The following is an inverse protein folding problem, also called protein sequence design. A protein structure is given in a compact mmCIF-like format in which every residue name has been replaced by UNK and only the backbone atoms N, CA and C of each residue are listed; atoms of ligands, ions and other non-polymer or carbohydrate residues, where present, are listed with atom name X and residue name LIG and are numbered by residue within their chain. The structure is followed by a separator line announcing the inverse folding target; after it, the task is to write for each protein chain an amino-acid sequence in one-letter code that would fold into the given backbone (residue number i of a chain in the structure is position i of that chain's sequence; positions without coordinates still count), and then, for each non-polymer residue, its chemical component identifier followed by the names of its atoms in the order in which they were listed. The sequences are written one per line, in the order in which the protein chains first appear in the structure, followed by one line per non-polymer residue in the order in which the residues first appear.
data_IF_780255352580
#
_entry.id   IF_780255352580
#
_cell.length_a   1.000
_cell.length_b   1.000
_cell.length_c   1.000
_cell.angle_alpha   90.00
_cell.angle_beta   90.00
_cell.angle_gamma   90.00
#
_symmetry.space_group_name_H-M   'P 1'
#
loop_
_entity.id
_entity.type
_entity.pdbx_description
1 polymer ?
#
# COMPACT_ATOMS: atom_id res chain seq x y z
N UNK A 1 -42.25 5.23 34.57
CA UNK A 1 -41.97 4.49 33.04
C UNK A 1 -40.69 3.78 33.02
N UNK A 2 -40.95 2.72 32.80
CA UNK A 2 -39.84 1.85 32.11
C UNK A 2 -39.24 1.96 30.97
N UNK A 3 -38.16 2.84 30.40
CA UNK A 3 -37.57 3.00 29.68
C UNK A 3 -37.08 1.55 29.07
N UNK A 4 -37.51 0.75 28.77
CA UNK A 4 -37.16 -0.59 27.82
C UNK A 4 -36.41 0.32 26.92
N UNK A 5 -35.06 0.20 26.80
CA UNK A 5 -34.11 0.63 26.07
C UNK A 5 -34.27 -0.55 25.31
N UNK A 6 -34.93 -0.53 23.39
CA UNK A 6 -35.20 -0.67 22.69
C UNK A 6 -33.28 -1.34 21.65
N UNK A 7 -33.14 -2.38 22.66
CA UNK A 7 -31.48 -3.23 22.01
C UNK A 7 -31.89 -3.76 20.51
N UNK A 8 -31.01 -3.60 20.05
CA UNK A 8 -30.91 -4.41 18.41
C UNK A 8 -30.22 -5.79 18.87
N UNK A 9 -31.05 -6.55 18.45
CA UNK A 9 -30.93 -8.19 18.47
C UNK A 9 -29.56 -8.28 17.47
N UNK A 10 -28.64 -9.71 17.63
CA UNK A 10 -27.86 -9.60 16.47
C UNK A 10 -28.65 -10.08 15.11
N UNK A 11 -29.22 -11.04 14.78
CA UNK A 11 -30.40 -11.06 14.16
C UNK A 11 -30.66 -9.71 13.51
N UNK A 12 -31.07 -8.37 14.55
CA UNK A 12 -31.41 -7.38 13.62
C UNK A 12 -30.19 -6.86 13.04
N UNK A 13 -28.68 -7.00 14.13
CA UNK A 13 -27.14 -6.22 13.36
C UNK A 13 -27.18 -6.81 11.67
N UNK A 14 -27.41 -8.33 11.52
CA UNK A 14 -26.88 -8.87 11.12
C UNK A 14 -27.87 -8.44 9.75
N UNK A 15 -29.11 -8.33 9.79
CA UNK A 15 -30.00 -7.67 8.88
C UNK A 15 -29.88 -6.55 8.47
N UNK A 16 -29.46 -5.74 9.16
CA UNK A 16 -29.06 -4.18 8.48
C UNK A 16 -27.60 -4.42 8.04
N UNK A 17 -26.87 -5.44 8.40
CA UNK A 17 -25.16 -5.13 7.47
C UNK A 17 -25.58 -5.69 6.13
N UNK A 18 -26.54 -7.06 5.97
CA UNK A 18 -26.77 -7.64 4.78
C UNK A 18 -27.42 -6.64 3.85
N UNK A 19 -28.49 -6.17 4.30
CA UNK A 19 -28.99 -4.80 3.54
C UNK A 19 -28.28 -3.91 3.07
N UNK A 20 -27.25 -3.53 4.15
CA UNK A 20 -26.55 -2.34 3.67
C UNK A 20 -25.44 -3.16 2.45
N UNK A 21 -24.47 -4.25 2.85
CA UNK A 21 -23.97 -4.87 1.74
C UNK A 21 -24.62 -4.91 0.57
N UNK A 22 -26.01 -4.87 0.25
CA UNK A 22 -26.75 -4.85 -0.87
C UNK A 22 -26.78 -3.57 -1.33
N UNK A 23 -26.95 -2.94 -0.86
CA UNK A 23 -26.93 -1.11 -1.33
C UNK A 23 -25.91 -0.92 -1.73
N UNK A 24 -25.18 -1.40 -1.32
CA UNK A 24 -23.41 -0.83 -1.64
C UNK A 24 -22.84 -1.78 -2.89
N UNK A 25 -23.53 -2.75 -2.93
CA UNK A 25 -23.48 -3.92 -4.46
C UNK A 25 -24.56 -3.04 -5.79
N UNK A 26 -25.53 -2.45 -5.05
CA UNK A 26 -26.42 -1.98 -6.11
C UNK A 26 -25.85 -0.16 -6.45
N UNK A 27 -24.70 0.52 -5.62
CA UNK A 27 -24.77 1.30 -5.66
C UNK A 27 -25.29 2.59 -5.31
N UNK A 28 -26.72 1.98 -4.72
CA UNK A 28 -27.45 2.73 -3.45
C UNK A 28 -26.84 3.39 -2.32
N UNK A 29 -25.63 4.67 -2.88
CA UNK A 29 -25.62 5.12 -1.90
C UNK A 29 -25.83 5.64 -0.91
N UNK A 30 -27.09 6.71 -1.66
CA UNK A 30 -28.08 7.63 -0.93
C UNK A 30 -28.78 6.22 0.26
N UNK A 31 -29.27 5.48 0.27
CA UNK A 31 -30.09 4.59 0.86
C UNK A 31 -29.45 3.52 2.04
N UNK A 32 -27.91 3.71 1.30
CA UNK A 32 -26.78 3.46 1.97
C UNK A 32 -26.58 3.81 3.63
N UNK A 33 -26.82 5.12 3.45
CA UNK A 33 -26.24 6.32 3.84
C UNK A 33 -27.62 6.51 4.93
N UNK A 34 -28.69 6.77 4.22
CA UNK A 34 -29.64 6.87 5.19
C UNK A 34 -29.96 5.46 6.26
N UNK A 35 -29.57 4.45 5.85
CA UNK A 35 -29.64 3.40 6.52
C UNK A 35 -28.84 3.16 7.85
N UNK A 36 -27.68 3.60 7.58
CA UNK A 36 -26.81 3.90 8.43
C UNK A 36 -26.57 4.88 9.99
N UNK A 37 -26.99 6.44 9.04
CA UNK A 37 -28.28 7.22 9.86
C UNK A 37 -29.06 7.11 10.91
N UNK A 38 -30.11 6.29 10.36
CA UNK A 38 -31.34 6.23 11.28
C UNK A 38 -30.78 5.22 11.94
N UNK A 39 -30.17 3.98 11.91
CA UNK A 39 -29.81 3.37 12.41
C UNK A 39 -28.33 4.08 13.85
N UNK A 40 -27.73 4.51 13.47
CA UNK A 40 -26.86 5.22 14.26
C UNK A 40 -27.34 6.88 14.91
N UNK A 41 -28.53 7.13 14.52
CA UNK A 41 -29.14 7.87 15.31
C UNK A 41 -30.04 7.02 16.87
N UNK A 42 -30.40 6.06 16.32
CA UNK A 42 -31.05 5.03 17.24
C UNK A 42 -30.51 4.37 18.25
N UNK A 43 -29.24 3.81 17.77
CA UNK A 43 -28.50 3.25 18.43
C UNK A 43 -26.91 3.28 18.80
N UNK A 44 -26.67 4.53 18.10
CA UNK A 44 -24.90 4.52 17.89
C UNK A 44 -24.40 5.26 19.33
N UNK A 45 -25.12 5.94 19.91
CA UNK A 45 -24.40 5.86 21.60
C UNK A 45 -23.34 6.92 21.66
N UNK A 46 -21.95 6.39 22.37
CA UNK A 46 -20.91 7.64 22.19
C UNK A 46 -20.51 7.43 20.66
N UNK A 47 -20.65 7.25 19.70
CA UNK A 47 -20.31 7.45 18.47
C UNK A 47 -21.22 7.90 17.70
N UNK A 48 -22.36 8.43 17.83
CA UNK A 48 -23.17 9.15 17.45
C UNK A 48 -22.81 10.22 16.74
N UNK A 49 -21.91 10.81 17.33
CA UNK A 49 -22.44 12.81 16.74
C UNK A 49 -20.88 12.73 16.20
N UNK A 50 -19.78 11.47 16.29
CA UNK A 50 -18.59 12.00 14.91
C UNK A 50 -19.29 11.19 13.65
N UNK A 51 -19.92 10.00 14.07
CA UNK A 51 -21.25 9.99 12.49
C UNK A 51 -21.66 10.67 12.35
N UNK A 52 -22.44 11.04 12.68
CA UNK A 52 -23.30 12.61 12.70
C UNK A 52 -22.23 13.49 12.06
N UNK A 53 -21.42 14.01 12.69
CA UNK A 53 -20.22 15.14 12.21
C UNK A 53 -19.67 14.71 10.60
N UNK A 54 -19.71 13.29 10.40
CA UNK A 54 -18.64 12.73 9.03
C UNK A 54 -19.84 12.52 8.01
N UNK A 55 -21.35 12.72 8.61
CA UNK A 55 -22.19 12.71 7.61
C UNK A 55 -22.46 13.94 6.84
N UNK A 56 -22.10 14.84 7.73
CA UNK A 56 -21.80 16.29 7.09
C UNK A 56 -20.57 16.74 6.24
N UNK A 57 -19.61 15.81 6.00
CA UNK A 57 -18.69 16.41 5.81
C UNK A 57 -17.98 15.58 4.21
N UNK A 58 -17.43 16.20 3.46
CA UNK A 58 -17.34 15.75 2.22
C UNK A 58 -15.76 14.71 2.29
N UNK A 59 -15.66 13.65 2.21
CA UNK A 59 -14.62 12.70 2.36
C UNK A 59 -13.68 12.42 1.16
N UNK A 60 -12.50 13.06 1.02
CA UNK A 60 -11.62 12.65 -0.42
C UNK A 60 -10.79 11.85 -0.24
N UNK A 61 -9.80 11.54 -1.53
CA UNK A 61 -9.20 10.42 -1.74
C UNK A 61 -8.02 11.01 -2.18
N UNK A 62 -7.00 11.18 -1.51
CA UNK A 62 -5.44 11.61 -2.33
C UNK A 62 -4.80 10.34 -2.35
N UNK A 63 -3.80 10.62 -3.24
CA UNK A 63 -2.63 10.11 -3.59
C UNK A 63 -3.58 8.95 -5.02
N UNK A 64 -4.13 9.54 -5.57
CA UNK A 64 -4.48 8.58 -6.79
C UNK A 64 -3.56 8.44 -8.00
N UNK A 65 -3.01 10.37 -8.45
CA UNK A 65 -2.10 9.95 -9.12
C UNK A 65 -0.67 8.91 -9.12
N UNK A 66 -0.34 9.01 -7.64
CA UNK A 66 0.71 8.11 -7.69
C UNK A 66 -0.07 6.08 -7.57
N UNK A 67 -1.19 6.15 -7.64
CA UNK A 67 -1.29 5.12 -8.17
C UNK A 67 -1.79 5.00 -9.43
N UNK A 68 -2.01 6.08 -10.45
CA UNK A 68 -1.54 5.85 -11.56
C UNK A 68 -0.33 5.43 -12.18
N UNK A 69 0.58 6.09 -10.96
CA UNK A 69 1.79 6.43 -11.71
C UNK A 69 2.58 4.32 -11.81
N UNK A 70 1.73 4.18 -10.12
CA UNK A 70 2.56 2.30 -10.37
C UNK A 70 1.49 1.56 -11.20
N UNK A 71 0.67 1.81 -11.92
CA UNK A 71 -0.04 1.01 -13.03
C UNK A 71 0.88 1.62 -14.35
N UNK A 72 1.28 2.63 -14.43
CA UNK A 72 1.79 3.17 -15.30
C UNK A 72 3.71 2.52 -15.28
N UNK A 73 4.18 1.90 -14.44
CA UNK A 73 5.44 1.34 -14.09
C UNK A 73 5.11 0.14 -14.30
N UNK A 74 4.31 -0.47 -13.67
CA UNK A 74 3.92 -2.12 -13.83
C UNK A 74 3.84 -1.69 -15.64
N UNK A 75 3.01 -1.64 -16.01
CA UNK A 75 2.42 -1.68 -17.38
C UNK A 75 3.71 -1.54 -18.84
N UNK A 76 5.01 -0.77 -18.17
CA UNK A 76 6.43 -0.80 -18.78
C UNK A 76 7.06 -1.66 -18.30
N UNK A 77 6.78 -2.45 -17.48
CA UNK A 77 7.56 -3.63 -17.01
C UNK A 77 7.02 -5.27 -17.42
N UNK A 78 5.80 -4.63 -18.71
CA UNK A 78 4.99 -5.97 -18.81
C UNK A 78 4.01 -6.88 -18.04
N UNK A 79 3.67 -6.15 -17.06
CA UNK A 79 2.91 -6.92 -16.01
C UNK A 79 1.90 -5.36 -15.96
N UNK A 80 1.12 -5.41 -17.54
CA UNK A 80 0.18 -4.55 -17.58
C UNK A 80 -1.85 -4.63 -16.30
N UNK A 81 -1.83 -4.18 -15.69
CA UNK A 81 -2.84 -4.40 -14.66
C UNK A 81 -4.17 -4.37 -15.42
N UNK A 82 -4.85 -5.48 -14.97
CA UNK A 82 -6.26 -5.76 -15.48
C UNK A 82 -7.27 -5.30 -14.30
N UNK A 83 -6.88 -5.36 -13.26
CA UNK A 83 -7.82 -5.36 -12.22
C UNK A 83 -6.74 -4.27 -11.11
N UNK A 84 -8.31 -3.49 -10.24
CA UNK A 84 -7.70 -2.52 -9.18
C UNK A 84 -8.51 -3.23 -7.47
N UNK A 85 -7.49 -2.96 -6.87
CA UNK A 85 -7.83 -3.53 -5.43
C UNK A 85 -7.92 -2.33 -4.52
N UNK A 86 -8.81 -1.62 -3.34
CA UNK A 86 -8.22 -0.81 -2.48
C UNK A 86 -9.12 -1.80 -1.61
N UNK A 87 -8.20 -2.28 -0.50
CA UNK A 87 -8.76 -2.59 0.99
C UNK A 87 -8.51 -1.35 1.79
N UNK A 88 -9.84 -1.32 2.75
CA UNK A 88 -10.00 -0.78 3.89
C UNK A 88 -9.67 -1.06 4.92
N UNK A 89 -7.96 -1.18 5.22
CA UNK A 89 -7.30 -1.88 6.00
C UNK A 89 -8.06 -1.82 7.61
N UNK A 90 -7.30 -2.92 8.41
CA UNK A 90 -7.52 -2.64 9.81
C UNK A 90 -7.21 -1.41 10.40
N UNK A 91 -7.19 -1.52 11.94
CA UNK A 91 -6.19 -2.10 12.71
C UNK A 91 -4.83 -1.20 12.88
N UNK A 92 -3.89 -1.16 11.96
CA UNK A 92 -3.23 -1.28 11.76
C UNK A 92 -1.95 0.07 11.51
N UNK A 93 -2.60 0.79 10.81
CA UNK A 93 -1.88 1.85 10.01
C UNK A 93 -2.71 3.34 11.24
N UNK A 94 -2.24 4.17 11.90
CA UNK A 94 -2.69 5.49 12.52
C UNK A 94 -3.05 6.66 11.95
N UNK A 95 -2.68 6.52 10.32
CA UNK A 95 -3.36 7.36 9.42
C UNK A 95 -4.80 6.03 8.33
N UNK A 96 -6.06 7.17 8.49
CA UNK A 96 -6.45 6.48 7.87
C UNK A 96 -6.75 6.53 5.83
N UNK A 97 -5.26 5.51 5.54
CA UNK A 97 -5.05 4.87 4.41
C UNK A 97 -5.62 3.74 3.94
N UNK A 98 -6.38 3.85 2.63
CA UNK A 98 -6.65 2.86 1.83
C UNK A 98 -5.51 1.54 1.41
N UNK A 99 -5.47 0.59 1.89
CA UNK A 99 -4.54 -0.23 1.25
C UNK A 99 -4.84 -0.48 -0.92
N UNK A 100 -3.87 -0.20 -1.40
CA UNK A 100 -3.89 -0.21 -2.86
C UNK A 100 -3.30 -1.90 -3.42
N UNK A 101 -4.17 -2.28 -4.24
CA UNK A 101 -3.35 -3.76 -5.36
C UNK A 101 -3.56 -3.76 -6.31
N UNK A 102 -2.54 -4.00 -7.23
CA UNK A 102 -2.79 -4.37 -8.72
C UNK A 102 -2.80 -6.41 -8.89
N UNK A 103 -3.48 -6.09 -9.69
CA UNK A 103 -3.96 -7.32 -10.27
C UNK A 103 -4.19 -7.77 -11.95
N UNK A 104 -3.50 -8.68 -12.52
CA UNK A 104 -3.05 -9.14 -13.88
C UNK A 104 -4.27 -10.12 -14.35
N UNK A 105 -4.00 -10.37 -15.72
CA UNK A 105 -5.42 -12.03 -15.92
C UNK A 105 -4.74 -13.25 -15.75
N UNK A 106 -3.49 -13.16 -14.54
CA UNK A 106 -3.38 -14.50 -15.06
C UNK A 106 -3.58 -15.43 -14.17
N UNK A 107 -4.42 -14.98 -12.98
CA UNK A 107 -5.46 -15.79 -12.41
C UNK A 107 -6.87 -15.80 -12.35
N UNK A 108 -6.80 -14.66 -12.98
CA UNK A 108 -8.79 -14.42 -13.34
C UNK A 108 -8.64 -13.55 -14.13
N UNK A 109 -9.78 -13.86 -15.38
CA UNK A 109 -9.56 -12.99 -16.89
C UNK A 109 -10.52 -11.96 -16.36
N UNK A 110 -10.05 -11.28 -15.55
CA UNK A 110 -10.61 -9.66 -15.43
C UNK A 110 -11.09 -8.62 -16.50
N UNK A 111 -10.05 -8.63 -17.68
CA UNK A 111 -10.93 -7.75 -18.67
C UNK A 111 -11.79 -8.15 -19.67
N UNK A 112 -12.47 -9.45 -18.93
CA UNK A 112 -13.54 -9.97 -19.48
C UNK A 112 -14.86 -10.11 -18.42
N UNK A 113 -14.67 -10.27 -17.47
CA UNK A 113 -15.49 -10.28 -16.52
C UNK A 113 -16.23 -9.05 -16.53
N UNK A 114 -17.82 -9.10 -16.66
CA UNK A 114 -18.82 -8.49 -16.25
C UNK A 114 -18.86 -8.28 -14.43
N UNK A 115 -19.20 -7.06 -14.58
CA UNK A 115 -19.63 -6.48 -12.73
C UNK A 115 -20.18 -7.85 -11.90
N UNK A 116 -21.35 -8.17 -12.53
CA UNK A 116 -21.92 -9.48 -12.09
C UNK A 116 -21.11 -10.46 -11.73
N UNK A 117 -20.29 -10.92 -12.84
CA UNK A 117 -19.83 -12.25 -12.69
C UNK A 117 -18.90 -12.00 -11.68
N UNK A 118 -18.42 -10.94 -11.33
CA UNK A 118 -17.15 -10.29 -11.01
C UNK A 118 -17.67 -10.27 -9.02
N UNK A 119 -19.20 -9.55 -8.69
CA UNK A 119 -19.84 -9.61 -7.89
C UNK A 119 -19.96 -11.16 -6.93
N UNK A 120 -20.37 -12.59 -7.91
CA UNK A 120 -20.83 -13.40 -7.77
C UNK A 120 -19.49 -14.67 -7.04
N UNK A 121 -18.59 -14.25 -7.97
CA UNK A 121 -17.23 -14.63 -7.67
C UNK A 121 -16.75 -14.03 -5.75
N UNK A 122 -16.85 -12.64 -5.88
CA UNK A 122 -16.77 -12.06 -4.13
C UNK A 122 -17.81 -13.09 -3.10
N UNK A 123 -18.87 -13.35 -3.60
CA UNK A 123 -19.85 -13.75 -2.53
C UNK A 123 -19.55 -15.34 -2.28
N UNK A 124 -18.55 -16.00 -3.21
CA UNK A 124 -18.42 -17.17 -3.16
C UNK A 124 -17.37 -17.54 -1.83
N UNK A 125 -17.12 -16.70 -0.86
CA UNK A 125 -16.43 -16.58 0.29
C UNK A 125 -14.92 -16.74 -0.24
N UNK A 126 -14.56 -17.48 -1.53
CA UNK A 126 -12.61 -17.28 -1.60
C UNK A 126 -12.71 -16.56 -3.09
N UNK A 127 -12.60 -15.96 -3.31
CA UNK A 127 -12.32 -15.36 -4.92
C UNK A 127 -10.86 -16.23 -5.19
N UNK A 128 -10.88 -16.89 -6.79
CA UNK A 128 -10.33 -17.69 -7.13
C UNK A 128 -8.40 -17.11 -7.44
N UNK A 129 -8.89 -15.44 -7.30
CA UNK A 129 -7.94 -14.68 -7.46
C UNK A 129 -7.49 -13.88 -6.21
N UNK A 130 -7.50 -14.44 -5.38
CA UNK A 130 -7.05 -14.31 -4.07
C UNK A 130 -5.17 -14.49 -3.84
N UNK A 131 -4.54 -13.79 -2.99
CA UNK A 131 -3.33 -14.13 -2.83
C UNK A 131 -2.48 -13.52 -3.94
N UNK A 132 -2.70 -13.02 -5.25
CA UNK A 132 -1.73 -12.52 -6.38
C UNK A 132 -1.94 -11.24 -6.21
N UNK A 133 -1.05 -10.16 -5.94
CA UNK A 133 -1.24 -8.82 -5.85
C UNK A 133 -0.06 -8.12 -6.11
N UNK A 134 0.29 -7.07 -7.06
CA UNK A 134 1.16 -6.25 -6.58
C UNK A 134 0.70 -5.26 -6.23
N UNK A 135 1.48 -4.63 -4.74
CA UNK A 135 1.24 -4.17 -3.53
C UNK A 135 1.50 -2.53 -4.43
N UNK A 136 0.76 -1.74 -4.79
CA UNK A 136 0.04 -0.47 -4.91
C UNK A 136 0.50 0.68 -4.05
N UNK A 137 0.59 1.84 -4.22
CA UNK A 137 0.67 3.05 -3.27
C UNK A 137 -0.70 3.27 -2.90
N UNK A 138 -0.44 3.37 -1.33
CA UNK A 138 -1.95 3.33 -0.58
C UNK A 138 -2.39 4.50 -0.87
N UNK A 139 -4.12 4.79 -0.86
CA UNK A 139 -4.69 6.27 -0.97
C UNK A 139 -4.55 6.71 0.21
N UNK A 140 -4.46 8.25 0.64
CA UNK A 140 -5.14 8.88 2.05
C UNK A 140 -6.44 9.18 1.74
N UNK A 141 -6.99 8.91 3.17
CA UNK A 141 -8.55 9.55 2.94
C UNK A 141 -8.82 10.48 4.61
N UNK A 142 -8.99 11.73 3.58
CA UNK A 142 -9.41 13.21 4.67
C UNK A 142 -10.49 12.80 4.83
N UNK A 143 -10.88 13.37 6.32
CA UNK A 143 -12.42 13.61 7.13
C UNK A 143 -12.34 12.14 8.02
N UNK A 144 -11.67 11.30 7.43
CA UNK A 144 -12.18 10.23 8.44
C UNK A 144 -11.53 9.77 9.51
N UNK A 145 -10.46 10.64 9.88
CA UNK A 145 -9.74 10.45 10.73
C UNK A 145 -10.54 10.28 12.25
N UNK A 146 -11.17 10.76 12.83
CA UNK A 146 -11.29 11.02 13.91
C UNK A 146 -12.32 10.11 14.34
N UNK A 147 -12.90 9.62 13.08
CA UNK A 147 -13.98 8.44 13.63
C UNK A 147 -13.38 7.14 13.87
N UNK A 148 -12.61 7.09 12.27
CA UNK A 148 -11.72 5.78 12.53
C UNK A 148 -10.32 5.83 13.47
N UNK A 149 -9.74 6.92 14.33
CA UNK A 149 -9.17 6.73 15.49
C UNK A 149 -9.70 6.15 16.70
N UNK A 150 -10.87 6.67 16.69
CA UNK A 150 -12.34 6.41 17.90
C UNK A 150 -12.39 5.28 17.94
N UNK A 151 -12.97 4.49 16.38
CA UNK A 151 -13.03 2.70 16.18
C UNK A 151 -12.00 1.97 16.73
N UNK A 152 -10.91 2.86 16.28
CA UNK A 152 -9.91 2.17 16.35
C UNK A 152 -9.08 1.91 18.32
N UNK A 153 -9.40 2.91 18.75
CA UNK A 153 -8.51 3.33 20.39
C UNK A 153 -9.74 2.64 21.26
N UNK A 154 -11.21 1.62 20.48
CA UNK A 154 -11.92 1.48 21.59
C UNK A 154 -11.51 -0.04 22.33
N UNK A 155 -11.56 -0.28 23.50
CA UNK A 155 -10.90 -1.20 24.12
C UNK A 155 -11.81 -2.19 23.68
N UNK A 156 -12.97 -2.66 23.53
CA UNK A 156 -14.04 -3.15 23.39
C UNK A 156 -13.60 -3.96 22.06
N UNK A 157 -12.47 -3.56 21.14
CA UNK A 157 -12.12 -4.51 19.93
C UNK A 157 -12.05 -5.88 20.27
N UNK A 158 -11.40 -6.39 21.51
CA UNK A 158 -11.11 -7.76 22.12
C UNK A 158 -11.84 -8.41 22.80
N UNK A 159 -13.35 -8.08 23.44
CA UNK A 159 -13.28 -8.52 24.71
C UNK A 159 -15.06 -8.36 25.10
N UNK A 160 -15.68 -7.72 24.34
CA UNK A 160 -16.87 -7.14 24.88
C UNK A 160 -18.34 -8.63 23.89
N UNK A 161 -19.18 -8.77 24.96
CA UNK A 161 -19.95 -9.77 24.32
C UNK A 161 -20.84 -9.22 23.50
N UNK A 162 -21.12 -9.96 22.06
CA UNK A 162 -22.01 -9.67 20.93
C UNK A 162 -23.35 -8.98 21.69
N UNK A 163 -24.31 -8.47 20.80
CA UNK A 163 -25.31 -7.45 21.32
C UNK A 163 -25.23 -6.87 22.53
N UNK A 164 -24.30 -6.33 23.11
CA UNK A 164 -23.97 -5.09 24.02
C UNK A 164 -24.35 -3.82 22.76
N UNK A 165 -24.82 -2.34 24.03
CA UNK A 165 -24.87 -1.49 23.24
C UNK A 165 -23.64 -0.69 22.80
N UNK A 166 -22.80 -0.85 23.38
CA UNK A 166 -21.24 -0.13 22.85
C UNK A 166 -20.63 -1.17 21.83
N UNK A 167 -21.08 -2.55 21.72
CA UNK A 167 -20.95 -3.52 20.44
C UNK A 167 -21.70 -2.94 19.07
N UNK A 168 -22.99 -2.79 19.18
CA UNK A 168 -23.79 -2.49 18.24
C UNK A 168 -23.27 -0.69 17.77
N UNK A 169 -23.50 0.11 18.97
CA UNK A 169 -22.73 1.35 18.29
C UNK A 169 -21.59 1.50 17.96
N UNK A 170 -20.46 0.77 17.96
CA UNK A 170 -19.27 1.02 17.83
C UNK A 170 -19.31 -0.20 15.99
N UNK A 171 -20.12 -1.22 15.75
CA UNK A 171 -20.70 -1.84 14.21
C UNK A 171 -21.47 -0.64 13.61
N UNK A 172 -22.54 0.05 14.24
CA UNK A 172 -22.51 0.99 13.00
C UNK A 172 -21.64 2.16 12.99
N UNK A 173 -21.05 2.62 13.57
CA UNK A 173 -19.58 3.61 13.21
C UNK A 173 -18.90 2.98 11.95
N UNK A 174 -18.39 1.52 12.48
CA UNK A 174 -17.71 1.15 11.59
C UNK A 174 -18.66 0.84 10.20
N UNK A 175 -19.94 0.81 9.73
CA UNK A 175 -20.83 0.71 8.69
C UNK A 175 -20.63 2.03 7.89
N UNK A 176 -21.04 3.19 8.87
CA UNK A 176 -20.97 4.44 8.10
C UNK A 176 -19.51 4.81 7.98
N UNK A 177 -18.22 4.24 8.47
CA UNK A 177 -16.95 4.41 7.18
C UNK A 177 -17.42 3.58 6.55
N UNK A 178 -17.24 2.64 6.37
CA UNK A 178 -17.42 1.97 5.18
C UNK A 178 -18.14 2.41 4.05
N UNK A 179 -19.64 3.02 4.30
CA UNK A 179 -20.54 3.39 3.41
C UNK A 179 -19.97 4.86 2.59
N UNK A 180 -18.95 6.04 3.57
CA UNK A 180 -18.84 7.18 3.07
C UNK A 180 -17.23 6.77 2.34
N UNK A 181 -16.67 5.66 2.79
CA UNK A 181 -15.27 5.04 1.92
C UNK A 181 -16.03 4.73 0.61
N UNK A 182 -16.60 4.28 0.34
CA UNK A 182 -17.37 3.30 -0.96
C UNK A 182 -18.29 4.66 -1.87
N UNK A 183 -18.52 5.42 -0.88
CA UNK A 183 -19.10 6.53 -1.83
C UNK A 183 -17.98 7.48 -2.33
N UNK A 184 -17.27 7.66 -1.53
CA UNK A 184 -15.69 8.60 -2.10
C UNK A 184 -15.25 7.58 -2.99
N UNK A 185 -14.93 6.51 -2.97
CA UNK A 185 -14.27 5.72 -4.34
C UNK A 185 -14.91 5.90 -5.58
N UNK A 186 -16.00 5.30 -5.58
CA UNK A 186 -17.21 5.58 -6.72
C UNK A 186 -16.53 7.11 -7.09
N UNK A 187 -17.14 8.12 -6.73
CA UNK A 187 -16.93 9.53 -7.23
C UNK A 187 -15.88 9.77 -7.67
N UNK A 188 -14.37 9.22 -7.23
CA UNK A 188 -13.25 9.40 -7.45
C UNK A 188 -13.24 8.67 -8.93
N UNK A 189 -13.21 7.53 -8.59
CA UNK A 189 -13.05 6.59 -9.99
C UNK A 189 -14.11 7.50 -11.03
N UNK A 190 -15.71 7.83 -11.26
CA UNK A 190 -16.08 7.98 -11.59
C UNK A 190 -15.44 9.53 -12.42
N UNK A 191 -14.80 10.33 -11.62
CA UNK A 191 -14.21 11.73 -11.41
C UNK A 191 -12.85 11.86 -12.29
N UNK A 192 -12.08 10.74 -12.03
CA UNK A 192 -10.70 10.39 -12.39
C UNK A 192 -10.46 9.46 -13.50
N UNK A 193 -11.33 8.26 -13.41
CA UNK A 193 -10.62 7.22 -13.84
C UNK A 193 -9.75 6.99 -13.92
N UNK A 194 -9.88 5.67 -14.55
CA UNK A 194 -8.20 4.98 -14.55
C UNK A 194 -7.90 4.70 -15.97
N UNK A 195 -5.94 4.50 -16.51
CA UNK A 195 -5.47 4.68 -17.92
C UNK A 195 -6.00 3.45 -18.66
N UNK A 196 -7.06 2.74 -17.95
CA UNK A 196 -7.44 1.91 -18.98
C UNK A 196 -9.24 1.59 -17.78
N UNK A 197 -10.34 1.08 -19.00
CA UNK A 197 -11.40 0.36 -18.11
C UNK A 197 -10.98 -0.66 -17.84
N UNK A 198 -11.36 -0.81 -16.51
CA UNK A 198 -11.12 -1.87 -15.41
C UNK A 198 -11.94 -2.04 -13.95
N UNK A 199 -12.19 -3.25 -13.99
CA UNK A 199 -12.90 -3.60 -12.62
C UNK A 199 -12.00 -2.65 -11.15
N UNK A 200 -12.82 -2.38 -10.04
CA UNK A 200 -12.01 -1.83 -8.97
C UNK A 200 -12.97 -2.36 -8.05
N UNK A 201 -12.16 -3.19 -7.10
CA UNK A 201 -12.53 -3.86 -6.14
C UNK A 201 -12.41 -3.01 -4.80
N UNK A 202 -13.45 -2.73 -3.90
CA UNK A 202 -13.20 -1.99 -2.79
C UNK A 202 -14.04 -3.10 -1.52
N UNK A 203 -13.21 -3.23 -0.49
CA UNK A 203 -13.57 -4.27 0.61
C UNK A 203 -12.80 -4.13 1.75
N UNK A 204 -12.61 -4.92 2.42
CA UNK A 204 -11.95 -5.46 3.44
C UNK A 204 -11.33 -6.24 3.81
N UNK A 205 -10.49 -6.48 4.43
CA UNK A 205 -9.21 -7.56 4.78
C UNK A 205 -9.60 -8.08 6.30
N UNK A 206 -9.48 -7.12 7.18
CA UNK A 206 -9.28 -7.36 8.39
C UNK A 206 -10.67 -6.38 9.97
N UNK A 207 -11.77 -5.95 9.05
CA UNK A 207 -12.27 -5.68 10.18
C UNK A 207 -13.70 -5.82 10.09
N UNK A 208 -14.02 -7.02 9.62
CA UNK A 208 -15.33 -7.52 9.98
C UNK A 208 -15.61 -8.56 8.95
N UNK A 209 -16.66 -9.39 8.99
CA UNK A 209 -17.30 -10.26 7.85
C UNK A 209 -17.35 -9.49 6.67
N UNK A 210 -16.34 -10.40 5.43
CA UNK A 210 -16.03 -10.09 4.16
C UNK A 210 -17.70 -8.97 3.50
N UNK A 211 -18.50 -8.57 4.06
CA UNK A 211 -19.90 -8.97 3.35
C UNK A 211 -19.67 -7.45 2.30
N UNK A 212 -18.85 -6.48 3.08
CA UNK A 212 -19.14 -4.95 2.75
C UNK A 212 -18.27 -4.61 1.17
N UNK A 213 -17.92 -5.97 0.61
CA UNK A 213 -17.07 -5.83 -1.04
C UNK A 213 -17.99 -5.76 -1.51
N UNK A 214 -17.29 -5.07 -2.75
CA UNK A 214 -18.28 -4.35 -4.30
C UNK A 214 -16.92 -4.49 -5.19
N UNK A 215 -17.71 -4.05 -6.28
CA UNK A 215 -17.31 -3.85 -7.36
C UNK A 215 -17.72 -2.87 -8.27
N UNK A 216 -16.93 -1.71 -8.50
CA UNK A 216 -17.29 -0.56 -9.70
C UNK A 216 -16.61 -0.72 -10.93
N UNK A 217 -16.90 -0.37 -12.05
CA UNK A 217 -16.59 -0.27 -12.85
C UNK A 217 -15.98 0.97 -13.99
N UNK A 218 -14.32 0.95 -13.91
CA UNK A 218 -13.71 2.06 -13.70
C UNK A 218 -13.99 2.31 -15.04
N UNK A 219 -13.98 4.16 -15.56
CA UNK A 219 -13.87 4.34 -17.66
C UNK A 219 -12.33 4.24 -17.15
N UNK A 220 -11.77 4.37 -18.75
CA UNK A 220 -11.09 4.50 -19.24
C UNK A 220 -10.73 6.24 -19.25
N UNK A 221 -9.65 7.31 -18.89
CA UNK A 221 -9.80 8.68 -18.87
C UNK A 221 -7.77 8.34 -18.89
N UNK A 222 -7.44 9.52 -19.58
CA UNK A 222 -6.33 10.43 -20.52
C UNK A 222 -6.27 11.84 -18.69
N UNK A 223 -4.89 11.60 -19.30
CA UNK A 223 -4.68 13.53 -19.22
C UNK A 223 -4.12 13.39 -17.76
N UNK A 224 -3.83 12.97 -17.30
CA UNK A 224 -3.09 12.01 -15.69
C UNK A 224 -1.15 12.24 -16.49
N UNK A 225 -1.00 12.24 -17.83
CA UNK A 225 0.70 11.66 -17.94
C UNK A 225 1.32 12.63 -17.70
N UNK A 226 1.38 14.00 -17.72
CA UNK A 226 2.26 14.84 -17.09
C UNK A 226 2.31 14.83 -15.34
N UNK A 227 1.11 14.30 -14.93
CA UNK A 227 1.47 14.00 -13.45
C UNK A 227 2.20 12.70 -13.01
N UNK A 228 1.72 11.83 -13.86
CA UNK A 228 2.49 10.19 -13.39
C UNK A 228 3.97 10.63 -14.12
N UNK A 229 4.35 11.54 -15.11
CA UNK A 229 5.65 11.65 -15.81
C UNK A 229 6.44 11.78 -14.74
N UNK A 230 5.92 13.41 -14.43
CA UNK A 230 6.96 14.00 -12.67
C UNK A 230 6.98 12.79 -11.44
N UNK A 231 6.01 12.09 -11.13
CA UNK A 231 6.08 11.16 -10.06
C UNK A 231 6.86 10.08 -10.26
N UNK A 232 7.16 9.52 -11.77
CA UNK A 232 8.09 8.48 -11.95
C UNK A 232 9.00 9.06 -12.11
N UNK A 233 9.79 10.20 -12.19
CA UNK A 233 10.63 11.29 -12.46
C UNK A 233 11.71 11.47 -10.56
N UNK A 234 10.39 11.68 -10.34
CA UNK A 234 11.19 11.87 -8.65
C UNK A 234 11.17 10.60 -8.32
N UNK A 235 10.48 9.61 -8.05
CA UNK A 235 10.77 8.37 -7.80
C UNK A 235 11.89 7.76 -8.04
N UNK A 236 12.65 8.16 -9.51
CA UNK A 236 13.57 7.56 -9.87
C UNK A 236 14.61 8.48 -9.70
N UNK A 237 14.42 9.64 -9.09
CA UNK A 237 15.68 10.66 -8.50
C UNK A 237 16.11 10.06 -7.22
N UNK A 238 15.00 10.27 -6.10
CA UNK A 238 14.94 9.36 -5.09
C UNK A 238 15.26 8.05 -4.84
N UNK A 239 15.05 7.02 -5.94
CA UNK A 239 15.82 5.99 -5.71
C UNK A 239 17.51 5.86 -6.13
N UNK A 240 17.62 6.94 -6.76
CA UNK A 240 18.92 7.49 -7.18
C UNK A 240 19.96 7.51 -5.51
N UNK A 241 19.40 8.39 -4.87
CA UNK A 241 20.15 8.99 -3.40
C UNK A 241 20.60 7.96 -2.93
N UNK A 242 19.34 7.00 -2.33
CA UNK A 242 20.33 5.87 -1.11
C UNK A 242 20.62 5.01 -2.13
N UNK A 243 20.80 4.67 -3.39
CA UNK A 243 21.92 4.52 -4.39
C UNK A 243 23.32 4.61 -4.13
N UNK A 244 22.72 6.28 -4.70
CA UNK A 244 24.65 6.81 -4.82
C UNK A 244 25.27 6.85 -3.41
N UNK A 245 24.27 7.21 -2.19
CA UNK A 245 24.72 6.96 -0.78
C UNK A 245 25.60 5.30 -0.57
N UNK A 246 24.49 4.53 -0.91
CA UNK A 246 25.48 2.84 -1.02
C UNK A 246 26.42 2.69 -1.51
N UNK A 247 26.72 3.33 -2.81
CA UNK A 247 27.83 3.35 -3.78
C UNK A 247 28.97 3.82 -2.96
N UNK A 248 29.11 5.34 -2.91
CA UNK A 248 29.97 6.10 -1.65
C UNK A 248 30.05 5.41 -0.77
N UNK A 249 29.49 5.17 -0.08
CA UNK A 249 29.76 4.19 1.05
C UNK A 249 30.83 3.03 1.09
N UNK A 250 30.57 2.15 -0.26
CA UNK A 250 31.19 1.00 -1.15
C UNK A 250 32.46 1.41 -0.92
N UNK A 251 32.82 3.20 -1.97
CA UNK A 251 33.91 3.41 -2.45
C UNK A 251 34.62 3.95 -1.13
N UNK A 252 34.19 4.44 -0.11
CA UNK A 252 34.86 4.97 1.08
C UNK A 252 35.09 3.54 1.81
N UNK A 253 34.55 2.75 1.95
CA UNK A 253 35.13 1.38 2.33
C UNK A 253 36.39 0.53 2.19
N UNK A 254 36.22 0.67 0.77
CA UNK A 254 37.48 0.25 -0.02
C UNK A 254 39.04 1.22 0.13
N UNK A 255 38.47 2.20 0.07
CA UNK A 255 39.35 3.53 0.38
C UNK A 255 40.09 3.56 2.12
N UNK A 256 39.46 3.00 2.57
CA UNK A 256 39.24 2.36 3.82
C UNK A 256 40.40 1.55 4.41
N UNK A 257 40.17 0.74 3.36
CA UNK A 257 41.02 -1.16 3.82
C UNK A 257 42.39 -0.75 3.11
N UNK A 258 42.35 -0.05 1.66
CA UNK A 258 43.78 0.11 0.96
C UNK A 258 44.37 1.28 1.86
N UNK A 259 43.99 2.32 2.82
CA UNK A 259 44.85 2.76 3.38
C UNK A 259 45.15 2.05 4.86
N UNK A 260 44.37 1.43 5.56
CA UNK A 260 44.78 0.57 6.62
C UNK A 260 46.33 -0.25 6.02
N UNK A 261 46.16 -1.21 4.79
CA UNK A 261 47.36 -1.42 4.23
C UNK A 261 48.17 -0.41 3.70
N UNK A 262 48.18 0.14 3.19
CA UNK A 262 49.21 1.49 3.25
C UNK A 262 49.70 1.94 4.54
N UNK A 263 49.53 1.90 5.21
CA UNK A 263 49.70 2.90 6.66
C UNK A 263 50.52 1.74 7.50
N UNK A 264 50.56 -0.11 6.51
CA UNK A 264 50.86 -0.42 7.88
C UNK A 264 52.30 -0.51 7.59
N UNK A 265 53.09 -0.24 8.43
CA UNK A 265 54.80 -0.71 8.87
C UNK A 265 55.54 -1.54 8.31
N UNK A 266 56.41 -1.95 7.02
CA UNK A 266 56.77 -2.90 6.29
C UNK A 266 57.33 -3.47 7.48
N UNK A 267 58.10 -3.15 8.58
CA UNK A 267 59.07 -3.94 9.15
C UNK A 267 58.00 -4.24 10.38
N UNK A 268 56.98 -4.19 10.97
CA UNK A 268 55.96 -4.85 11.72
C UNK A 268 55.56 -5.63 11.10
N UNK A 269 55.55 -6.96 11.37
CA UNK A 269 54.89 -8.61 11.50
C UNK A 269 54.88 -8.67 10.26
N UNK A 270 55.25 -8.95 9.48
CA UNK A 270 54.85 -9.07 8.28
C UNK A 270 54.00 -10.05 7.70
N UNK A 271 53.85 -11.32 8.55
CA UNK A 271 52.83 -12.38 8.02
C UNK A 271 51.34 -11.84 8.50
N UNK A 272 51.21 -10.74 9.79
CA UNK A 272 50.36 -10.22 9.78
C UNK A 272 49.63 -9.14 8.93
N UNK A 273 50.55 -8.45 7.97
CA UNK A 273 50.14 -7.83 6.80
C UNK A 273 49.97 -8.30 5.89
N UNK A 274 50.91 -9.61 5.23
CA UNK A 274 50.30 -10.50 4.65
C UNK A 274 49.18 -11.09 4.40
N UNK A 275 48.55 -11.46 5.72
CA UNK A 275 47.17 -12.18 6.39
C UNK A 275 46.38 -11.10 5.88
N UNK A 276 46.39 -10.00 5.92
CA UNK A 276 45.41 -8.85 5.69
C UNK A 276 45.21 -8.38 4.33
N UNK A 277 46.52 -8.31 3.57
CA UNK A 277 46.31 -8.17 2.21
C UNK A 277 45.51 -9.14 1.70
N UNK A 278 45.89 -10.50 1.94
CA UNK A 278 45.08 -11.66 1.15
C UNK A 278 43.10 -11.52 1.96
N UNK A 279 43.37 -11.19 2.62
CA UNK A 279 41.78 -10.59 3.51
C UNK A 279 41.11 -9.25 2.05
N UNK A 280 42.02 -8.26 2.49
CA UNK A 280 41.39 -7.06 1.48
C UNK A 280 41.49 -7.48 0.23
N UNK A 281 42.69 -8.35 -0.47
CA UNK A 281 42.31 -9.27 -1.67
C UNK A 281 40.56 -10.14 -2.11
N UNK A 282 40.64 -11.00 -1.12
CA UNK A 282 39.14 -11.55 -1.36
C UNK A 282 37.65 -10.91 -0.93
N UNK A 283 37.80 -9.95 -0.39
CA UNK A 283 36.84 -8.93 0.19
C UNK A 283 36.35 -8.04 -1.27
N UNK A 284 37.68 -7.30 -1.62
CA UNK A 284 37.72 -6.69 -3.36
C UNK A 284 36.70 -7.52 -4.06
N UNK A 285 37.91 -9.00 -4.25
CA UNK A 285 36.93 -9.82 -5.09
C UNK A 285 35.86 -9.85 -5.41
N UNK A 286 35.10 -9.77 -3.85
CA UNK A 286 33.90 -10.50 -3.46
C UNK A 286 32.89 -9.02 -4.11
N UNK A 287 33.35 -7.82 -3.48
CA UNK A 287 32.62 -7.11 -4.20
C UNK A 287 32.84 -6.27 -5.12
N UNK A 288 33.54 -6.58 -5.85
CA UNK A 288 33.38 -5.78 -7.13
C UNK A 288 33.17 -7.54 -8.36
N UNK A 289 33.51 -8.60 -7.59
CA UNK A 289 32.78 -9.59 -8.80
C UNK A 289 31.25 -9.23 -8.66
N UNK A 290 31.03 -9.28 -7.58
CA UNK A 290 29.37 -8.70 -7.33
C UNK A 290 28.85 -7.37 -8.55
N UNK A 291 29.70 -6.58 -8.82
CA UNK A 291 28.93 -5.46 -10.10
C UNK A 291 29.83 -6.26 -11.18
N UNK A 292 30.36 -7.18 -11.60
CA UNK A 292 30.98 -7.67 -12.53
C UNK A 292 32.44 -7.00 -12.86
N UNK A 293 33.29 -5.87 -11.69
CA UNK A 293 33.83 -5.75 -12.39
C UNK A 293 35.43 -7.00 -11.74
N UNK A 294 36.21 -7.52 -12.56
CA UNK A 294 37.54 -8.06 -12.40
C UNK A 294 38.60 -7.45 -12.29
N UNK A 295 39.55 -7.89 -10.82
CA UNK A 295 40.63 -6.55 -10.48
C UNK A 295 41.67 -7.72 -11.11
N UNK A 296 43.09 -7.13 -11.86
CA UNK A 296 43.85 -7.76 -11.78
C UNK A 296 45.24 -7.74 -10.88
N UNK A 297 44.77 -6.92 -9.96
CA UNK A 297 45.63 -6.63 -8.56
C UNK A 297 44.69 -5.90 -7.32
N UNK A 298 44.93 -6.29 -6.33
CA UNK A 298 44.31 -5.57 -4.83
C UNK A 298 44.35 -4.11 -5.10
N UNK A 299 43.00 -3.72 -4.47
CA UNK A 299 42.54 -2.07 -4.30
C UNK A 299 44.12 -1.39 -3.23
N UNK A 300 44.57 -2.59 -2.52
CA UNK A 300 45.91 -2.12 -1.83
C UNK A 300 46.80 -1.95 -2.43
N UNK A 301 46.91 -2.29 -3.85
CA UNK A 301 48.30 -2.18 -4.24
C UNK A 301 48.40 -1.23 -5.55
N UNK A 302 47.41 -0.89 -5.78
CA UNK A 302 46.66 -0.01 -6.75
C UNK A 302 47.27 1.64 -6.67
N UNK A 303 47.94 1.90 -7.72
CA UNK A 303 48.17 3.52 -8.15
C UNK A 303 46.97 4.26 -7.60
N UNK A 304 47.17 5.26 -7.09
CA UNK A 304 45.94 6.37 -6.73
C UNK A 304 45.29 6.07 -8.03
N UNK A 305 45.84 6.39 -9.32
CA UNK A 305 45.21 6.98 -10.70
C UNK A 305 44.44 5.76 -11.06
N UNK A 306 44.83 4.50 -10.59
CA UNK A 306 44.32 3.10 -11.09
C UNK A 306 43.11 3.05 -9.92
N UNK A 307 42.91 3.17 -8.53
CA UNK A 307 41.83 3.32 -7.58
C UNK A 307 41.05 4.68 -8.36
N UNK A 308 41.21 5.62 -8.94
CA UNK A 308 40.63 6.86 -8.81
C UNK A 308 39.51 6.37 -10.58
N UNK A 309 40.33 5.42 -11.35
CA UNK A 309 39.54 4.96 -12.35
C UNK A 309 38.70 3.62 -12.03
N UNK A 310 38.64 2.96 -11.03
CA UNK A 310 38.36 1.97 -10.49
C UNK A 310 36.87 2.42 -10.02
N UNK A 311 37.20 3.71 -8.76
CA UNK A 311 36.10 4.38 -8.08
C UNK A 311 34.70 5.03 -9.21
N UNK A 312 35.33 5.53 -10.11
CA UNK A 312 34.45 5.63 -11.49
C UNK A 312 33.74 4.13 -12.01
N UNK A 313 34.82 3.19 -12.45
CA UNK A 313 34.02 1.86 -13.06
C UNK A 313 32.74 1.93 -11.91
N UNK A 314 32.86 1.44 -10.80
CA UNK A 314 32.24 1.25 -9.61
C UNK A 314 31.10 2.02 -9.72
N UNK A 315 30.99 3.10 -9.90
CA UNK A 315 30.23 4.18 -10.03
C UNK A 315 29.07 3.67 -11.26
N UNK A 316 29.68 3.90 -12.37
CA UNK A 316 29.42 2.90 -13.55
C UNK A 316 28.78 1.78 -13.54
N UNK A 317 29.12 0.62 -13.09
CA UNK A 317 28.64 -0.64 -12.95
C UNK A 317 27.30 -0.44 -12.39
N UNK A 318 27.30 0.02 -11.03
CA UNK A 318 25.88 0.35 -10.07
C UNK A 318 24.92 1.39 -11.18
N UNK A 319 25.31 2.45 -11.77
CA UNK A 319 24.20 3.25 -12.51
C UNK A 319 23.42 1.85 -13.36
N UNK A 320 24.87 1.18 -13.96
CA UNK A 320 23.56 0.31 -15.13
C UNK A 320 22.72 -1.17 -14.52
N UNK A 321 23.31 -1.20 -13.10
CA UNK A 321 22.15 -2.33 -12.75
C UNK A 321 21.26 -1.30 -11.83
N UNK A 322 20.99 -0.27 -11.54
CA UNK A 322 19.76 0.28 -11.02
C UNK A 322 18.64 0.39 -12.08
#
# INVERSE_FOLDING_TARGET
MGIFSRRLTQAGLNAVEAELAARLRAEDFEGARALVTANTAKYGGAYEPLCHKLEQRFVAIDGWDDALADFEELSRKGKAPAAFEITIPGASRGAAMLDCSWRDNSAYEFSGASRESLLGELGAGAPKWAGRTSVGTPLAISNLAPLHKTIMADPSRGAQSEGSAEYVARRLAVWTLYARVHMAVKQQVEKCGLPRAMPVFVGDRDIGPPSFSSVYMAPARGGHERAVEKILAARRKSALTPHDHDTEKMIEELAMRRQSVRSWPEDQNPEKRAAFVEQVRAYDALILGALGLSLRSSTADMADAEFADLTRAVRRARIRAA
#
